data_IF_606053297423
#
_entry.id   IF_606053297423
#
_cell.length_a   1.000
_cell.length_b   1.000
_cell.length_c   1.000
_cell.angle_alpha   90.00
_cell.angle_beta   90.00
_cell.angle_gamma   90.00
#
_symmetry.space_group_name_H-M   'P 1'
#
loop_
_entity.id
_entity.type
_entity.pdbx_description
1 polymer ?
#
# COMPACT_ATOMS: atom_id res chain seq x y z
N UNK A 1 23.30 5.18 17.30
CA UNK A 1 22.15 6.29 17.10
C UNK A 1 21.10 5.39 16.36
N UNK A 2 19.63 5.49 16.67
CA UNK A 2 18.50 5.02 15.85
C UNK A 2 18.79 5.28 14.55
N UNK A 3 18.67 4.20 13.84
CA UNK A 3 18.21 4.36 12.08
C UNK A 3 17.66 5.24 11.79
N UNK A 4 17.74 6.17 10.60
CA UNK A 4 16.83 6.60 10.37
C UNK A 4 15.73 6.34 9.71
N UNK A 5 14.68 6.46 9.49
CA UNK A 5 13.29 5.12 9.22
C UNK A 5 13.59 5.36 7.80
N UNK A 6 13.41 4.26 6.52
CA UNK A 6 13.10 3.98 6.03
C UNK A 6 11.48 4.80 5.04
N UNK A 7 11.73 5.90 4.23
CA UNK A 7 11.33 6.57 3.66
C UNK A 7 10.76 7.05 2.56
N UNK A 8 9.83 6.10 1.57
CA UNK A 8 9.50 6.43 0.48
C UNK A 8 8.73 7.16 0.11
N UNK A 9 8.65 8.49 -1.07
CA UNK A 9 8.28 9.37 -1.64
C UNK A 9 7.45 9.13 -2.86
N UNK A 10 6.09 8.67 -2.70
CA UNK A 10 4.90 8.27 -3.90
C UNK A 10 4.43 9.68 -4.54
N UNK A 11 5.21 9.83 -5.98
CA UNK A 11 4.54 10.43 -6.86
C UNK A 11 3.32 9.86 -8.28
N UNK A 12 2.30 10.27 -7.91
CA UNK A 12 1.24 10.22 -8.61
C UNK A 12 1.01 11.35 -10.03
N UNK A 13 0.30 11.33 -10.93
CA UNK A 13 -0.51 12.01 -11.47
C UNK A 13 -1.99 11.52 -11.62
N UNK A 14 -2.83 12.73 -12.15
CA UNK A 14 -4.31 11.94 -11.91
C UNK A 14 -4.66 10.89 -12.98
N UNK A 15 -5.63 10.08 -12.22
CA UNK A 15 -5.76 8.84 -13.33
C UNK A 15 -6.66 9.13 -14.23
N UNK A 16 -6.49 9.31 -15.44
CA UNK A 16 -7.36 10.27 -16.49
C UNK A 16 -7.74 8.41 -17.75
N UNK A 17 -7.51 7.27 -16.68
CA UNK A 17 -8.17 6.32 -17.04
C UNK A 17 -9.57 5.99 -16.70
N UNK A 18 -10.07 6.19 -15.71
CA UNK A 18 -11.85 6.67 -15.39
C UNK A 18 -12.53 7.49 -16.14
N UNK A 19 -13.38 6.74 -16.78
CA UNK A 19 -14.28 7.59 -17.80
C UNK A 19 -15.56 8.03 -17.02
N UNK A 20 -15.61 8.12 -15.30
CA UNK A 20 -16.54 8.00 -14.72
C UNK A 20 -16.12 8.92 -13.32
N UNK A 21 -14.97 9.40 -13.79
CA UNK A 21 -14.27 10.38 -12.80
C UNK A 21 -13.36 10.80 -12.24
N UNK A 22 -12.86 11.24 -11.08
CA UNK A 22 -11.49 11.24 -10.17
C UNK A 22 -11.63 9.32 -9.65
N UNK A 23 -10.02 9.08 -9.91
CA UNK A 23 -9.78 7.99 -9.50
C UNK A 23 -8.58 8.11 -8.74
N UNK A 24 -8.32 6.90 -7.35
CA UNK A 24 -6.97 6.93 -6.76
C UNK A 24 -6.80 5.67 -6.91
N UNK A 25 -7.23 5.00 -7.90
CA UNK A 25 -6.83 3.51 -8.11
C UNK A 25 -5.23 3.40 -8.43
N UNK A 26 -4.66 4.22 -9.61
CA UNK A 26 -2.59 4.32 -9.23
C UNK A 26 -2.39 4.99 -7.97
N UNK A 27 -2.58 5.52 -7.23
CA UNK A 27 -2.46 6.16 -5.58
C UNK A 27 -2.43 5.28 -4.46
N UNK A 28 -3.49 3.84 -4.73
CA UNK A 28 -3.63 3.39 -3.59
C UNK A 28 -2.86 1.83 -4.20
N UNK A 29 -2.14 1.60 -5.37
CA UNK A 29 -1.60 1.03 -5.92
C UNK A 29 0.10 0.85 -5.77
N UNK A 30 0.45 2.34 -5.96
CA UNK A 30 1.50 2.92 -5.39
C UNK A 30 2.00 2.78 -3.58
N UNK A 31 0.83 3.10 -3.33
CA UNK A 31 0.94 3.31 -1.36
C UNK A 31 0.97 2.16 -1.43
N UNK A 32 0.11 1.17 -1.40
CA UNK A 32 0.56 -0.12 -1.15
C UNK A 32 1.95 -0.81 -1.10
N UNK A 33 2.59 -0.49 -2.63
CA UNK A 33 3.83 -0.93 -2.19
C UNK A 33 4.97 0.03 -1.69
N UNK A 34 4.37 1.30 -1.16
CA UNK A 34 5.57 2.18 -0.11
C UNK A 34 5.31 1.27 1.06
N UNK A 35 4.09 1.02 1.28
CA UNK A 35 3.55 0.79 2.63
C UNK A 35 4.32 -0.48 3.44
N UNK A 36 4.10 -1.50 1.89
CA UNK A 36 4.93 -2.53 2.22
C UNK A 36 5.84 -2.91 2.45
N UNK A 37 7.30 -1.95 1.31
CA UNK A 37 8.63 -1.95 1.51
C UNK A 37 8.84 -1.25 2.36
N UNK A 38 8.18 0.45 2.80
CA UNK A 38 8.69 1.51 3.86
C UNK A 38 8.44 1.36 5.12
N UNK A 39 8.99 1.96 6.22
CA UNK A 39 8.20 1.91 7.30
C UNK A 39 7.52 3.49 7.57
N UNK A 40 7.82 4.49 6.47
CA UNK A 40 6.85 5.51 6.24
C UNK A 40 6.35 5.98 4.96
N UNK A 41 5.55 6.42 4.49
CA UNK A 41 5.75 6.92 2.86
C UNK A 41 5.03 8.21 3.26
N UNK A 42 5.26 9.06 1.87
CA UNK A 42 4.66 10.37 1.99
C UNK A 42 4.19 10.62 0.27
N UNK A 43 2.57 10.44 0.03
CA UNK A 43 1.63 10.24 -0.95
C UNK A 43 1.87 11.82 -1.76
N UNK A 44 2.59 12.03 -2.63
CA UNK A 44 2.46 13.69 -3.07
C UNK A 44 1.79 13.31 -4.80
N UNK A 45 0.36 13.19 -4.30
CA UNK A 45 -0.90 13.92 -5.43
C UNK A 45 -1.54 14.49 -5.48
N UNK A 46 -2.17 15.40 -6.31
CA UNK A 46 -2.95 16.38 -7.01
C UNK A 46 -4.44 15.81 -6.08
N UNK A 47 -4.83 13.93 -7.10
CA UNK A 47 -6.20 13.75 -7.11
C UNK A 47 -6.12 13.35 -5.49
N UNK A 48 -5.23 13.05 -4.84
CA UNK A 48 -5.40 12.71 -3.19
C UNK A 48 -5.54 13.85 -2.70
N UNK A 49 -4.87 14.83 -2.38
CA UNK A 49 -5.20 15.95 -1.71
C UNK A 49 -6.70 16.56 -2.34
N UNK A 50 -6.95 16.63 -3.18
CA UNK A 50 -8.67 17.64 -3.77
C UNK A 50 -9.45 16.58 -3.22
N UNK A 51 -9.10 15.07 -2.69
CA UNK A 51 -10.24 13.81 -2.22
C UNK A 51 -10.29 14.66 -0.42
N UNK A 52 -9.19 14.05 -0.39
CA UNK A 52 -8.89 14.28 1.52
C UNK A 52 -9.67 16.09 1.77
N UNK A 53 -9.70 16.94 0.78
CA UNK A 53 -10.09 18.40 1.09
C UNK A 53 -11.54 18.40 0.69
N UNK A 54 -11.98 17.36 0.13
CA UNK A 54 -13.34 17.14 -0.38
C UNK A 54 -13.94 16.16 1.11
N UNK A 55 -13.58 15.32 1.63
CA UNK A 55 -13.66 14.78 2.64
C UNK A 55 -13.77 15.57 4.13
N UNK A 56 -13.10 16.17 4.34
CA UNK A 56 -12.75 17.32 5.39
C UNK A 56 -14.16 18.60 5.23
N UNK A 57 -14.35 18.72 4.29
CA UNK A 57 -15.98 20.03 3.66
C UNK A 57 -16.67 18.72 3.75
N UNK A 58 -16.91 17.21 3.47
CA UNK A 58 -17.85 16.61 3.45
C UNK A 58 -18.39 16.66 5.35
N UNK A 59 -17.59 16.52 6.33
CA UNK A 59 -17.47 16.00 7.45
C UNK A 59 -17.57 17.49 7.74
N UNK A 60 -17.25 18.86 7.37
CA UNK A 60 -17.79 19.51 8.04
C UNK A 60 -18.94 20.15 8.04
N UNK A 61 -19.44 20.21 6.53
CA UNK A 61 -21.05 20.18 6.17
C UNK A 61 -22.05 19.52 7.17
N UNK A 62 -21.73 18.25 7.55
CA UNK A 62 -22.24 17.83 7.97
C UNK A 62 -22.75 18.47 9.84
N UNK A 63 -21.18 18.32 10.46
CA UNK A 63 -21.20 18.68 11.44
C UNK A 63 -21.39 20.07 12.55
N UNK A 64 -20.98 20.64 11.63
CA UNK A 64 -20.65 22.50 11.77
C UNK A 64 -21.47 23.81 11.32
N UNK A 65 -22.17 23.27 10.00
CA UNK A 65 -22.62 24.60 9.19
C UNK A 65 -23.93 24.86 9.56
N UNK A 66 -24.27 26.21 10.19
CA UNK A 66 -25.29 26.56 10.06
C UNK A 66 -26.35 26.68 8.49
N UNK A 67 -27.97 26.79 9.11
CA UNK A 67 -28.45 26.95 7.92
C UNK A 67 -28.35 28.06 7.15
N UNK A 68 -27.62 29.42 7.57
CA UNK A 68 -27.40 30.55 7.53
C UNK A 68 -26.15 30.32 6.40
N UNK A 69 -24.76 29.86 6.82
CA UNK A 69 -23.35 29.14 6.30
C UNK A 69 -23.75 28.33 4.62
N UNK A 70 -24.57 27.06 4.96
CA UNK A 70 -25.50 26.68 4.09
C UNK A 70 -25.61 27.37 2.21
N UNK A 71 -26.49 28.23 2.80
CA UNK A 71 -27.17 29.37 2.09
C UNK A 71 -26.08 30.57 1.36
N UNK A 72 -25.43 30.72 1.98
CA UNK A 72 -24.43 31.71 1.97
C UNK A 72 -23.02 30.72 0.45
N UNK A 73 -22.85 29.43 1.09
CA UNK A 73 -21.79 28.90 0.18
C UNK A 73 -22.54 28.07 -0.76
N UNK A 74 -24.01 27.52 -1.32
CA UNK A 74 -24.73 27.57 -2.20
C UNK A 74 -24.97 28.54 -3.15
N UNK A 75 -25.38 29.60 -2.20
CA UNK A 75 -25.12 31.22 -3.39
C UNK A 75 -23.91 31.19 -4.25
N UNK A 76 -23.06 30.91 -3.44
CA UNK A 76 -21.57 31.48 -3.88
C UNK A 76 -21.09 30.68 -4.96
N UNK A 77 -21.36 29.25 -5.14
CA UNK A 77 -21.22 28.33 -5.76
C UNK A 77 -22.24 27.82 -6.90
N UNK A 78 -23.81 29.03 -7.01
CA UNK A 78 -24.46 28.86 -7.82
C UNK A 78 -24.13 28.63 -9.38
N UNK A 79 -23.01 29.47 -9.26
CA UNK A 79 -22.06 29.82 -10.53
C UNK A 79 -21.27 29.18 -11.48
N UNK A 80 -21.20 28.13 -10.52
CA UNK A 80 -20.44 27.10 -10.93
C UNK A 80 -21.20 25.35 -10.76
N UNK A 81 -21.97 25.70 -10.21
CA UNK A 81 -23.01 24.45 -9.83
C UNK A 81 -24.12 24.07 -11.63
N UNK A 82 -23.40 23.63 -12.03
CA UNK A 82 -24.22 23.00 -13.49
C UNK A 82 -26.11 22.59 -12.93
N UNK A 83 -27.29 23.97 -13.54
CA UNK A 83 -28.43 23.46 -12.72
C UNK A 83 -28.85 24.08 -11.58
N UNK A 84 -28.09 25.26 -11.04
CA UNK A 84 -28.10 25.62 -9.72
C UNK A 84 -28.69 27.50 -9.90
N UNK A 85 -28.78 27.30 -11.11
CA UNK A 85 -29.29 28.93 -11.49
C UNK A 85 -30.31 29.61 -10.37
N UNK A 86 -31.61 28.79 -10.43
CA UNK A 86 -32.35 29.20 -9.46
C UNK A 86 -31.97 29.92 -7.90
N UNK A 87 -30.48 28.92 -7.71
CA UNK A 87 -30.12 29.20 -5.94
C UNK A 87 -29.40 31.04 -6.24
N UNK A 88 -28.68 30.94 -6.78
CA UNK A 88 -27.77 32.22 -7.50
C UNK A 88 -29.65 33.77 -7.19
N UNK A 89 -30.03 33.10 -7.69
CA UNK A 89 -31.63 34.45 -7.46
C UNK A 89 -32.32 34.45 -5.98
N UNK A 90 -32.65 33.34 -5.71
CA UNK A 90 -32.95 33.37 -4.08
C UNK A 90 -31.77 33.67 -3.20
N UNK A 91 -30.78 33.90 -3.55
CA UNK A 91 -29.45 34.79 -2.84
C UNK A 91 -30.00 35.93 -2.18
N UNK A 92 -30.10 37.16 -2.80
CA UNK A 92 -30.78 38.25 -2.18
C UNK A 92 -31.94 38.50 -1.86
N UNK A 93 -32.70 37.86 -2.24
CA UNK A 93 -34.28 37.39 -1.43
C UNK A 93 -34.64 36.80 0.14
N UNK A 94 -33.62 35.92 0.26
CA UNK A 94 -33.53 35.32 1.19
C UNK A 94 -32.58 35.99 2.41
N UNK A 95 -31.46 36.53 2.21
CA UNK A 95 -30.71 38.00 2.87
C UNK A 95 -32.00 38.82 3.17
N UNK A 96 -32.73 39.53 2.46
CA UNK A 96 -33.89 39.58 2.76
C UNK A 96 -35.09 39.98 3.59
N UNK A 97 -35.03 38.66 3.62
CA UNK A 97 -36.09 37.61 4.66
C UNK A 97 -35.44 37.42 5.93
N UNK A 98 -34.54 37.38 6.32
CA UNK A 98 -33.61 37.19 7.48
C UNK A 98 -33.24 38.46 8.19
N UNK A 99 -33.16 39.57 7.58
CA UNK A 99 -33.00 40.75 7.92
C UNK A 99 -34.37 41.72 8.91
N UNK A 100 -34.98 41.07 8.55
CA UNK A 100 -36.82 41.35 8.67
C UNK A 100 -36.81 41.01 10.33
N UNK A 101 -37.46 42.21 11.25
CA UNK A 101 -37.95 42.27 12.69
C UNK A 101 -39.00 40.98 12.57
N UNK A 102 -40.10 41.35 11.57
CA UNK A 102 -41.16 40.79 11.66
C UNK A 102 -41.74 40.27 9.98
N UNK A 103 -41.78 38.79 9.92
CA UNK A 103 -42.00 38.36 8.79
C UNK A 103 -43.77 37.97 8.55
N UNK A 104 -44.38 38.48 7.78
CA UNK A 104 -45.59 38.07 7.40
C UNK A 104 -45.84 36.95 7.52
N UNK A 105 -47.27 36.34 7.24
CA UNK A 105 -47.01 34.98 7.62
C UNK A 105 -46.81 34.37 5.88
N UNK A 106 -46.84 35.22 4.86
CA UNK A 106 -46.61 34.67 3.43
C UNK A 106 -45.01 34.53 3.67
N UNK A 107 -44.54 35.80 3.74
CA UNK A 107 -42.78 35.75 4.12
C UNK A 107 -42.11 34.84 4.93
N UNK A 108 -42.96 34.07 5.59
CA UNK A 108 -42.28 33.04 6.34
C UNK A 108 -42.37 31.94 5.99
N UNK A 109 -43.88 31.37 5.16
CA UNK A 109 -44.03 30.77 4.33
C UNK A 109 -42.71 30.60 3.05
N UNK A 110 -42.78 31.76 2.57
CA UNK A 110 -41.94 31.73 1.40
C UNK A 110 -40.19 31.12 2.07
N UNK A 111 -39.58 31.97 3.34
CA UNK A 111 -38.40 31.79 4.12
C UNK A 111 -38.64 29.77 4.40
N UNK A 112 -39.69 29.32 4.92
CA UNK A 112 -39.38 28.17 5.23
C UNK A 112 -38.78 26.67 4.08
N UNK A 113 -39.90 27.17 2.58
CA UNK A 113 -39.44 26.73 1.41
C UNK A 113 -38.15 26.94 0.83
N UNK A 114 -37.71 28.14 1.24
CA UNK A 114 -35.94 28.12 0.36
C UNK A 114 -35.16 27.45 1.10
N UNK A 115 -35.00 27.47 2.60
CA UNK A 115 -34.61 26.46 3.46
C UNK A 115 -34.93 25.15 3.42
N UNK A 116 -35.88 24.96 2.80
CA UNK A 116 -36.56 23.11 2.49
C UNK A 116 -35.59 22.95 1.38
N UNK A 117 -35.70 24.24 0.03
CA UNK A 117 -35.11 23.74 -0.93
C UNK A 117 -33.01 23.42 -0.73
N UNK A 118 -32.96 24.55 -0.26
CA UNK A 118 -31.30 24.84 0.42
C UNK A 118 -30.97 23.68 0.68
N UNK A 119 -31.79 22.98 2.07
CA UNK A 119 -31.47 21.82 3.04
C UNK A 119 -31.79 20.45 2.07
N UNK A 120 -32.30 20.35 0.93
CA UNK A 120 -32.62 19.27 0.37
C UNK A 120 -31.39 18.98 -0.84
N UNK A 121 -30.90 20.53 -1.34
CA UNK A 121 -29.78 20.21 -2.25
C UNK A 121 -28.37 20.34 -1.36
N UNK A 122 -28.25 20.77 -0.28
CA UNK A 122 -27.21 20.74 0.37
C UNK A 122 -27.33 18.78 0.93
N UNK A 123 -27.64 17.93 1.33
CA UNK A 123 -28.21 17.13 1.72
C UNK A 123 -27.48 15.98 0.23
N UNK A 124 -28.33 16.26 -1.05
CA UNK A 124 -27.98 15.68 -2.07
C UNK A 124 -26.61 16.05 -2.72
N UNK A 125 -26.05 17.19 -2.43
CA UNK A 125 -24.24 17.63 -2.69
C UNK A 125 -23.45 16.60 -1.69
N UNK A 126 -23.54 16.54 -0.57
CA UNK A 126 -23.00 16.19 0.53
C UNK A 126 -23.15 14.24 -0.05
N UNK A 127 -24.28 13.89 -0.15
CA UNK A 127 -24.40 12.28 -0.25
C UNK A 127 -23.68 12.10 -1.82
N UNK A 128 -23.46 12.91 -2.90
CA UNK A 128 -22.47 12.81 -3.55
C UNK A 128 -21.06 13.11 -3.85
N UNK A 129 -20.62 13.92 -3.37
CA UNK A 129 -19.20 13.81 -2.00
C UNK A 129 -19.30 12.82 -2.02
N UNK A 130 -19.93 12.29 -1.14
CA UNK A 130 -19.18 10.66 -0.08
C UNK A 130 -19.45 9.51 -1.48
N UNK A 131 -20.62 9.69 -2.19
CA UNK A 131 -20.37 8.65 -2.98
C UNK A 131 -18.92 8.83 -3.97
N UNK A 132 -18.83 9.77 -4.64
CA UNK A 132 -17.49 9.97 -5.24
C UNK A 132 -16.45 9.63 -4.30
N UNK A 133 -16.25 9.97 -3.48
CA UNK A 133 -14.86 9.71 -1.91
C UNK A 133 -15.20 8.63 -2.52
N UNK A 134 -16.20 7.06 -2.20
CA UNK A 134 -16.15 6.15 -1.70
C UNK A 134 -15.76 5.74 -3.36
N UNK A 135 -16.41 6.04 -4.33
CA UNK A 135 -16.28 5.15 -5.51
C UNK A 135 -14.72 5.59 -6.04
N UNK A 136 -14.03 6.45 -5.55
CA UNK A 136 -12.76 6.78 -5.90
C UNK A 136 -11.50 5.65 -4.83
N UNK A 137 -11.79 5.41 -3.96
CA UNK A 137 -11.23 4.60 -2.88
C UNK A 137 -10.67 5.32 -1.76
N UNK A 138 -11.49 6.66 -1.96
CA UNK A 138 -10.69 7.54 -1.06
C UNK A 138 -10.82 6.89 0.95
N UNK A 139 -12.04 6.02 0.92
CA UNK A 139 -12.19 5.14 2.42
C UNK A 139 -10.88 4.33 2.58
N UNK A 140 -10.11 4.17 1.88
CA UNK A 140 -8.79 3.05 1.63
C UNK A 140 -7.60 3.99 2.24
N UNK A 141 -7.65 4.96 1.40
CA UNK A 141 -6.68 6.15 1.44
C UNK A 141 -6.65 7.28 3.04
N UNK A 142 -7.81 7.13 3.03
CA UNK A 142 -8.14 7.88 4.58
C UNK A 142 -7.92 6.58 5.90
N UNK A 143 -8.03 5.45 5.77
CA UNK A 143 -7.49 4.66 6.71
C UNK A 143 -6.12 4.46 6.52
N UNK A 144 -5.62 4.89 5.02
CA UNK A 144 -3.91 4.96 5.72
C UNK A 144 -3.36 5.62 6.30
N UNK A 145 -3.95 7.24 5.94
CA UNK A 145 -3.74 8.11 6.22
C UNK A 145 -4.14 8.25 7.84
N UNK A 146 -5.11 7.71 8.52
CA UNK A 146 -5.36 7.56 10.33
C UNK A 146 -4.27 6.64 10.68
N UNK A 147 -3.78 6.03 10.20
CA UNK A 147 -2.77 4.36 10.44
C UNK A 147 -1.42 5.64 11.29
N UNK A 148 -1.09 6.58 10.45
CA UNK A 148 0.03 7.77 10.63
C UNK A 148 1.52 6.29 9.85
N UNK A 149 1.27 5.72 9.03
CA UNK A 149 2.49 5.58 8.21
C UNK A 149 2.47 6.05 6.83
N UNK A 150 0.90 6.62 6.34
CA UNK A 150 0.91 7.30 4.87
C UNK A 150 0.84 9.04 5.22
N UNK A 151 1.64 9.77 4.94
CA UNK A 151 1.45 11.39 5.08
C UNK A 151 0.95 11.59 3.56
N UNK A 152 -0.03 12.57 3.55
CA UNK A 152 -0.51 13.76 2.08
C UNK A 152 0.61 14.43 2.12
N UNK A 153 1.11 14.73 1.29
CA UNK A 153 1.96 16.29 0.89
C UNK A 153 0.69 16.96 0.65
N UNK A 154 1.30 18.32 0.89
CA UNK A 154 -0.64 19.26 0.69
C UNK A 154 -0.27 20.60 -0.32
N UNK A 155 0.99 20.09 -1.30
CA UNK A 155 1.26 20.56 -2.46
C UNK A 155 0.64 22.14 -1.89
N UNK A 156 1.10 22.86 -0.92
CA UNK A 156 0.58 24.62 -0.72
C UNK A 156 -0.79 24.76 -1.46
N UNK A 157 -1.42 24.18 -2.29
CA UNK A 157 -2.97 24.80 -2.61
C UNK A 157 -3.76 25.84 -1.74
N UNK A 158 -3.04 26.20 -0.68
CA UNK A 158 -3.96 27.05 -0.06
C UNK A 158 -3.23 28.33 0.10
N UNK A 159 -2.14 28.46 -0.64
CA UNK A 159 -1.29 29.58 -0.45
C UNK A 159 -2.33 31.11 -1.12
N UNK A 160 -2.59 31.86 -0.18
CA UNK A 160 -3.53 32.88 -0.91
C UNK A 160 -2.75 33.85 -2.22
N UNK A 161 -1.51 33.90 -2.43
CA UNK A 161 -0.80 34.27 -3.95
C UNK A 161 -1.21 33.31 -4.95
N UNK A 162 -1.53 31.96 -4.75
CA UNK A 162 -1.95 31.30 -6.00
C UNK A 162 -3.39 31.16 -6.46
N UNK A 163 -3.37 31.60 -7.47
CA UNK A 163 -4.92 31.50 -8.11
C UNK A 163 -6.20 30.30 -7.98
N UNK A 164 -5.34 29.25 -7.58
CA UNK A 164 -6.07 28.05 -7.71
C UNK A 164 -6.10 27.33 -8.91
N UNK A 165 -5.24 28.03 -9.83
CA UNK A 165 -5.56 27.21 -11.64
C UNK A 165 -4.63 26.00 -11.39
N UNK A 166 -5.20 25.22 -12.29
CA UNK A 166 -4.65 24.26 -13.08
C UNK A 166 -2.66 24.44 -13.14
N UNK A 167 -2.33 25.27 -13.62
CA UNK A 167 -1.29 25.71 -13.63
C UNK A 167 -0.35 25.82 -12.74
N UNK A 168 -0.94 26.61 -11.68
CA UNK A 168 -0.74 26.34 -10.15
C UNK A 168 0.05 25.21 -9.52
N UNK A 169 -1.21 24.11 -9.40
CA UNK A 169 -1.26 22.47 -8.88
C UNK A 169 -0.40 21.73 -9.46
N UNK A 170 0.40 22.16 -10.82
CA UNK A 170 1.46 21.04 -11.53
C UNK A 170 2.36 21.77 -10.96
N UNK A 171 2.35 23.12 -11.26
CA UNK A 171 3.92 23.58 -10.25
C UNK A 171 4.52 23.17 -9.37
N UNK A 172 3.23 23.36 -8.28
CA UNK A 172 3.39 22.90 -7.14
C UNK A 172 3.54 21.02 -6.98
N UNK A 173 3.26 20.65 -7.59
CA UNK A 173 3.47 19.42 -7.70
C UNK A 173 4.73 18.65 -8.15
N UNK A 174 5.33 19.34 -9.75
CA UNK A 174 6.63 19.47 -9.90
C UNK A 174 7.32 19.76 -9.24
N UNK A 175 7.39 20.57 -8.20
CA UNK A 175 8.37 21.31 -7.47
C UNK A 175 8.54 20.33 -6.05
N UNK A 176 7.54 19.31 -5.65
CA UNK A 176 7.72 18.69 -4.75
C UNK A 176 8.13 17.47 -4.96
N UNK A 177 7.88 16.69 -6.39
CA UNK A 177 8.65 15.85 -7.01
C UNK A 177 10.85 15.77 -7.27
N UNK A 178 10.42 17.05 -7.71
CA UNK A 178 11.84 17.76 -7.42
C UNK A 178 12.51 17.88 -6.17
N UNK A 179 12.16 18.47 -5.18
CA UNK A 179 12.25 18.35 -3.97
C UNK A 179 12.57 16.54 -3.32
N UNK A 180 11.95 15.79 -3.68
CA UNK A 180 11.98 14.80 -2.97
C UNK A 180 13.03 14.04 -4.13
N UNK A 181 13.54 14.11 -4.99
CA UNK A 181 14.28 13.68 -6.34
C UNK A 181 15.85 14.24 -5.62
N UNK A 182 15.80 15.68 -4.71
CA UNK A 182 17.03 15.88 -4.34
C UNK A 182 17.71 15.46 -2.73
N UNK A 183 16.20 15.22 -2.28
CA UNK A 183 16.43 14.87 -0.34
C UNK A 183 17.10 13.61 -0.51
N UNK A 184 18.33 13.29 0.56
CA UNK A 184 19.07 12.52 0.78
C UNK A 184 18.18 11.60 1.59
N UNK A 185 16.94 12.05 2.41
CA UNK A 185 16.16 11.24 3.48
C UNK A 185 14.60 10.63 2.60
N UNK A 186 14.93 10.45 1.19
CA UNK A 186 13.76 9.65 0.77
C UNK A 186 14.36 8.96 -0.56
N UNK A 187 13.11 8.15 -1.04
CA UNK A 187 13.31 6.97 -1.92
C UNK A 187 11.98 7.52 -2.61
N UNK A 188 12.49 7.84 -3.89
CA UNK A 188 11.17 8.51 -5.14
C UNK A 188 10.94 7.20 -5.64
N UNK A 189 9.55 6.92 -5.71
CA UNK A 189 8.49 5.83 -6.47
C UNK A 189 7.84 7.06 -7.01
N UNK A 190 7.81 6.31 -8.66
CA UNK A 190 6.93 7.51 -9.46
C UNK A 190 5.76 5.97 -10.42
N UNK A 191 5.07 6.76 -10.50
CA UNK A 191 4.01 6.49 -12.03
C UNK A 191 4.20 6.83 -13.43
N UNK A 192 4.12 6.53 -14.25
CA UNK A 192 4.46 6.44 -15.54
C UNK A 192 4.16 8.55 -15.86
N UNK A 193 3.36 9.00 -15.34
CA UNK A 193 3.23 9.98 -15.75
C UNK A 193 4.10 11.19 -14.84
N UNK A 194 4.05 10.67 -13.87
CA UNK A 194 5.16 11.71 -13.04
C UNK A 194 6.67 11.37 -13.27
N UNK A 195 6.54 10.30 -13.75
CA UNK A 195 7.83 9.41 -14.46
C UNK A 195 8.60 10.54 -15.34
N UNK A 196 7.19 10.49 -16.67
CA UNK A 196 7.59 11.38 -17.55
C UNK A 196 7.50 12.96 -17.44
N UNK A 197 6.76 13.66 -16.46
CA UNK A 197 7.25 14.93 -16.01
C UNK A 197 8.59 15.18 -15.81
N UNK A 198 8.55 14.62 -14.34
CA UNK A 198 10.23 14.44 -13.99
C UNK A 198 11.49 14.29 -15.36
N UNK A 199 10.86 13.15 -16.66
CA UNK A 199 11.78 13.58 -17.75
C UNK A 199 11.83 14.82 -18.55
N UNK A 200 10.85 15.49 -18.21
CA UNK A 200 10.60 16.87 -18.83
C UNK A 200 11.33 17.93 -18.64
N UNK A 201 11.22 18.00 -17.29
CA UNK A 201 12.16 18.85 -16.54
C UNK A 201 13.59 18.48 -16.59
N UNK A 202 14.07 17.49 -16.19
CA UNK A 202 15.86 16.90 -16.78
C UNK A 202 15.93 17.44 -18.05
N UNK A 203 14.98 17.19 -19.10
CA UNK A 203 15.76 17.53 -20.50
C UNK A 203 15.39 19.24 -20.52
N UNK A 204 14.82 19.62 -20.02
CA UNK A 204 14.50 21.31 -20.30
C UNK A 204 15.77 22.00 -19.47
N UNK A 205 16.88 21.06 -18.79
CA UNK A 205 17.52 21.67 -17.65
C UNK A 205 17.24 22.68 -16.51
N UNK A 206 15.50 22.00 -16.05
CA UNK A 206 15.01 22.58 -14.89
C UNK A 206 15.75 21.91 -13.64
N UNK A 207 16.54 21.00 -13.66
CA UNK A 207 16.98 20.21 -13.07
C UNK A 207 19.11 19.85 -12.79
N UNK A 208 19.45 20.32 -11.62
CA UNK A 208 20.74 19.58 -11.47
C UNK A 208 20.85 18.09 -11.11
N UNK A 209 22.13 18.26 -11.14
CA UNK A 209 22.76 16.45 -10.97
C UNK A 209 22.01 15.57 -10.00
N UNK A 210 20.84 15.10 -10.46
CA UNK A 210 19.76 14.41 -10.18
C UNK A 210 20.43 12.54 -9.70
N UNK A 211 21.43 12.68 -10.23
CA UNK A 211 22.39 10.94 -10.19
C UNK A 211 22.08 10.66 -8.51
N UNK A 212 22.35 11.22 -7.48
CA UNK A 212 21.91 10.55 -6.16
C UNK A 212 20.56 10.21 -5.81
N UNK A 213 20.12 11.06 -6.34
CA UNK A 213 18.50 10.73 -6.62
C UNK A 213 17.98 9.12 -7.19
N UNK A 214 18.58 8.78 -7.91
CA UNK A 214 18.30 7.57 -8.94
C UNK A 214 18.92 6.83 -8.46
N UNK A 215 19.98 6.14 -7.59
CA UNK A 215 20.20 4.66 -7.34
C UNK A 215 19.28 4.24 -5.96
N UNK A 216 18.81 5.57 -5.44
CA UNK A 216 17.79 5.28 -4.34
C UNK A 216 16.57 5.15 -5.37
N UNK A 217 16.10 5.66 -6.36
CA UNK A 217 14.80 5.55 -7.19
C UNK A 217 14.86 4.20 -7.59
N UNK A 218 15.96 3.71 -8.02
CA UNK A 218 16.05 1.91 -8.65
C UNK A 218 15.96 1.17 -7.76
N UNK A 219 16.38 1.32 -6.21
CA UNK A 219 16.01 0.23 -5.08
C UNK A 219 14.33 0.15 -5.09
N UNK A 220 14.10 1.20 -4.91
CA UNK A 220 12.20 1.12 -4.46
C UNK A 220 11.73 0.86 -5.39
N UNK A 221 11.82 1.08 -7.08
CA UNK A 221 11.11 1.01 -8.43
C UNK A 221 11.56 -0.60 -8.28
N UNK A 222 12.65 -1.03 -8.45
CA UNK A 222 12.52 -2.82 -8.47
C UNK A 222 11.96 -3.19 -7.30
N UNK A 223 11.69 -3.30 -5.99
CA UNK A 223 10.78 -3.55 -5.04
C UNK A 223 9.38 -3.33 -5.55
N UNK A 224 8.93 -2.02 -6.27
CA UNK A 224 7.59 -2.20 -6.83
C UNK A 224 7.52 -2.99 -7.91
N UNK A 225 8.09 -3.42 -9.14
CA UNK A 225 8.24 -4.40 -10.05
C UNK A 225 8.37 -5.63 -9.33
N UNK A 226 8.76 -5.99 -8.43
CA UNK A 226 8.79 -7.13 -7.69
C UNK A 226 7.36 -7.33 -7.30
N UNK A 227 6.44 -6.45 -6.70
CA UNK A 227 5.27 -6.82 -5.99
C UNK A 227 3.76 -6.68 -6.67
N UNK A 228 4.24 -5.94 -7.75
CA UNK A 228 3.26 -6.15 -9.00
C UNK A 228 3.21 -7.76 -9.90
N UNK A 229 4.28 -8.78 -9.10
CA UNK A 229 3.88 -9.96 -9.77
C UNK A 229 3.68 -10.92 -8.72
N UNK A 230 3.64 -10.05 -7.51
CA UNK A 230 2.71 -11.18 -6.64
C UNK A 230 1.28 -11.76 -6.47
N UNK A 231 0.74 -12.88 -6.45
CA UNK A 231 -0.50 -13.22 -6.56
C UNK A 231 -1.20 -12.27 -6.03
N UNK A 232 -2.57 -11.98 -6.48
CA UNK A 232 -3.67 -10.49 -6.17
C UNK A 232 -3.35 -9.84 -5.39
N UNK A 233 -2.03 -9.33 -5.55
CA UNK A 233 -1.83 -7.96 -5.06
C UNK A 233 -2.77 -6.53 -5.16
N UNK A 234 -3.14 -6.73 -6.40
CA UNK A 234 -4.11 -5.64 -7.38
C UNK A 234 -4.92 -5.55 -6.41
N UNK A 235 -5.60 -6.84 -5.95
CA UNK A 235 -7.24 -6.81 -5.30
C UNK A 235 -7.04 -6.89 -3.81
N UNK A 236 -5.71 -6.85 -3.47
CA UNK A 236 -5.19 -6.74 -1.86
C UNK A 236 -6.26 -5.24 -1.31
N UNK A 237 -6.49 -5.10 0.20
CA UNK A 237 -6.54 -3.61 0.47
C UNK A 237 -5.60 -3.19 1.16
N UNK A 238 -5.42 -1.81 1.51
CA UNK A 238 -3.97 -1.41 2.08
C UNK A 238 -4.02 -1.76 3.56
N UNK A 239 -5.32 -2.05 4.45
CA UNK A 239 -5.29 -2.44 5.41
C UNK A 239 -4.71 -4.11 5.39
N UNK A 240 -4.81 -4.84 4.66
CA UNK A 240 -4.16 -6.60 4.38
C UNK A 240 -2.51 -5.82 4.14
N UNK A 241 -2.34 -5.25 3.50
CA UNK A 241 -0.99 -5.27 3.07
C UNK A 241 -0.06 -4.56 4.38
N UNK A 242 -1.29 -3.87 5.12
CA UNK A 242 -0.11 -3.42 6.00
C UNK A 242 -0.32 -4.39 7.54
N UNK A 243 -1.37 -5.07 7.70
CA UNK A 243 -1.39 -6.30 8.29
C UNK A 243 -0.36 -7.32 7.91
N UNK A 244 0.45 -7.81 6.80
CA UNK A 244 1.16 -8.64 6.21
C UNK A 244 2.44 -7.44 6.44
N UNK A 245 2.28 -6.40 6.54
CA UNK A 245 3.85 -5.62 6.60
C UNK A 245 4.30 -5.82 8.08
N UNK A 246 3.18 -5.86 9.10
CA UNK A 246 3.72 -6.06 10.50
C UNK A 246 3.97 -7.59 10.76
N UNK A 247 3.16 -8.21 10.23
CA UNK A 247 3.39 -9.63 10.26
C UNK A 247 4.90 -10.19 10.07
N UNK A 248 5.82 -9.33 8.70
CA UNK A 248 6.84 -9.76 7.77
C UNK A 248 7.70 -8.71 8.52
N UNK A 249 8.07 -7.51 9.54
CA UNK A 249 8.19 -6.45 9.68
C UNK A 249 10.03 -6.88 9.86
N UNK A 250 9.86 -8.32 10.88
CA UNK A 250 11.69 -8.38 11.09
C UNK A 250 12.38 -9.12 9.33
N UNK A 251 11.40 -9.15 8.48
CA UNK A 251 12.17 -9.66 7.24
C UNK A 251 13.02 -8.61 6.34
N UNK A 252 11.80 -7.62 6.34
CA UNK A 252 12.02 -6.17 5.67
C UNK A 252 13.36 -5.81 5.02
N UNK A 253 14.11 -5.78 6.53
CA UNK A 253 15.75 -5.27 6.31
C UNK A 253 16.17 -6.11 5.77
N UNK A 254 16.05 -7.19 5.61
CA UNK A 254 17.03 -8.18 4.94
C UNK A 254 16.92 -7.82 2.98
N UNK A 255 15.36 -8.14 2.95
CA UNK A 255 15.14 -8.14 1.58
C UNK A 255 15.13 -6.41 1.04
N UNK A 256 14.89 -5.25 1.99
CA UNK A 256 15.93 -3.87 1.36
C UNK A 256 16.86 -4.04 1.14
N UNK A 257 18.03 -4.75 1.85
CA UNK A 257 19.40 -4.73 1.45
C UNK A 257 19.44 -5.71 0.28
N UNK A 258 18.91 -6.51 -0.08
CA UNK A 258 19.02 -7.53 -0.95
C UNK A 258 18.44 -6.52 -2.31
N UNK A 259 17.54 -5.28 -2.65
CA UNK A 259 16.80 -4.30 -3.12
C UNK A 259 18.27 -3.69 -3.52
N UNK A 260 19.13 -3.17 -2.51
CA UNK A 260 20.01 -2.19 -2.77
C UNK A 260 20.97 -3.02 -3.63
N UNK A 261 21.50 -4.16 -2.98
CA UNK A 261 22.27 -5.09 -3.88
C UNK A 261 21.80 -4.97 -5.33
N UNK A 262 20.85 -5.59 -6.05
CA UNK A 262 20.04 -6.37 -6.82
C UNK A 262 20.16 -5.00 -7.94
N UNK A 263 19.77 -3.32 -7.30
CA UNK A 263 19.23 -1.97 -7.94
C UNK A 263 20.99 -1.57 -8.81
N UNK A 264 22.18 -2.40 -8.10
CA UNK A 264 23.18 -1.83 -8.54
C UNK A 264 23.54 -2.22 -10.06
N UNK A 265 22.88 -3.47 -10.29
CA UNK A 265 22.96 -3.80 -11.75
C UNK A 265 22.36 -3.32 -12.80
N UNK A 266 21.24 -2.68 -12.23
CA UNK A 266 20.54 -2.01 -13.15
C UNK A 266 21.36 -0.28 -13.46
N UNK A 267 21.54 0.07 -14.85
CA UNK A 267 21.81 1.25 -15.01
C UNK A 267 21.12 2.11 -15.81
N UNK A 268 19.23 1.88 -16.00
CA UNK A 268 18.60 2.41 -16.61
C UNK A 268 18.23 3.49 -15.34
N UNK A 269 17.50 4.67 -15.59
CA UNK A 269 17.00 5.21 -14.53
C UNK A 269 15.56 5.22 -13.69
N UNK A 270 15.28 5.14 -12.52
CA UNK A 270 14.05 4.70 -11.85
C UNK A 270 12.89 5.03 -12.98
N UNK A 271 12.80 6.12 -13.51
CA UNK A 271 11.67 7.30 -14.26
C UNK A 271 11.43 6.56 -15.50
N UNK A 272 12.49 5.80 -16.36
CA UNK A 272 12.63 5.84 -17.61
C UNK A 272 11.94 4.72 -17.80
N UNK A 273 11.28 4.44 -18.86
CA UNK A 273 10.46 3.14 -19.72
C UNK A 273 11.12 2.02 -19.99
N UNK A 274 12.32 2.09 -19.92
CA UNK A 274 13.78 0.99 -20.08
C UNK A 274 13.55 -0.18 -18.75
N UNK A 275 13.31 0.62 -17.81
CA UNK A 275 13.83 0.41 -16.28
C UNK A 275 13.25 -1.60 -15.99
N UNK A 276 11.95 -1.26 -16.31
CA UNK A 276 11.01 -2.22 -16.49
C UNK A 276 11.76 -3.91 -17.32
N UNK A 277 12.53 -3.76 -18.11
CA UNK A 277 13.16 -4.78 -18.91
C UNK A 277 15.11 -4.83 -18.20
N UNK A 278 14.85 -3.80 -17.19
CA UNK A 278 16.32 -4.36 -16.54
C UNK A 278 15.51 -4.71 -15.34
N UNK A 279 14.66 -4.79 -14.57
CA UNK A 279 13.68 -5.22 -13.69
C UNK A 279 13.40 -6.86 -13.53
N UNK A 280 12.93 -6.83 -14.78
CA UNK A 280 12.30 -8.40 -15.77
C UNK A 280 14.42 -9.72 -15.43
N UNK A 281 14.99 -8.96 -16.17
CA UNK A 281 16.51 -9.61 -16.19
C UNK A 281 16.64 -9.71 -14.45
N UNK A 282 16.86 -8.98 -13.39
CA UNK A 282 17.46 -9.36 -12.33
C UNK A 282 16.17 -10.35 -11.58
N UNK A 283 15.02 -9.84 -12.26
CA UNK A 283 13.66 -10.88 -11.48
C UNK A 283 14.45 -12.65 -11.93
N UNK A 284 14.40 -12.75 -13.14
CA UNK A 284 14.75 -14.15 -13.91
C UNK A 284 16.23 -14.10 -13.46
N UNK A 285 17.21 -13.64 -13.36
CA UNK A 285 18.47 -13.67 -13.10
C UNK A 285 18.93 -14.50 -10.78
N UNK A 286 17.89 -13.11 -10.49
CA UNK A 286 18.43 -13.28 -9.21
C UNK A 286 17.40 -13.78 -8.06
N UNK A 287 16.35 -12.69 -8.28
CA UNK A 287 14.61 -13.17 -7.36
C UNK A 287 14.40 -14.73 -7.58
N UNK A 288 13.91 -15.42 -8.98
CA UNK A 288 12.89 -16.01 -9.10
C UNK A 288 14.10 -17.19 -8.83
N UNK A 289 15.12 -17.51 -8.99
CA UNK A 289 15.64 -18.95 -8.17
C UNK A 289 15.63 -18.86 -6.74
N UNK A 290 16.32 -17.28 -6.33
CA UNK A 290 16.21 -17.35 -4.09
C UNK A 290 14.66 -17.87 -4.07
N UNK A 291 13.61 -17.65 -4.90
CA UNK A 291 12.68 -17.72 -4.19
C UNK A 291 12.15 -19.71 -4.14
N UNK A 292 12.42 -20.09 -5.37
CA UNK A 292 12.88 -21.42 -5.42
C UNK A 292 13.37 -21.89 -4.63
N UNK A 293 14.12 -21.89 -4.37
CA UNK A 293 15.29 -22.79 -3.32
C UNK A 293 14.40 -22.61 -1.83
N UNK A 294 13.74 -21.13 -1.79
CA UNK A 294 13.17 -20.99 -0.51
C UNK A 294 11.68 -22.27 -0.40
N UNK A 295 11.18 -21.97 -1.54
CA UNK A 295 10.31 -23.22 -1.69
C UNK A 295 10.31 -24.76 -1.88
N UNK A 296 11.57 -24.93 -2.15
CA UNK A 296 12.32 -26.15 -2.33
C UNK A 296 12.48 -26.71 -0.71
N UNK A 297 13.01 -25.59 0.22
CA UNK A 297 13.74 -25.65 1.68
C UNK A 297 12.17 -25.93 2.56
N UNK A 298 10.75 -25.25 2.43
CA UNK A 298 9.98 -25.43 2.63
C UNK A 298 9.14 -26.76 2.24
N UNK A 299 9.30 -27.11 1.05
CA UNK A 299 8.68 -28.34 1.38
C UNK A 299 8.93 -29.56 1.17
N UNK A 300 10.76 -29.66 0.95
CA UNK A 300 11.21 -30.98 1.83
C UNK A 300 10.90 -30.99 3.32
N UNK A 301 10.92 -29.67 4.40
CA UNK A 301 10.43 -29.43 5.72
C UNK A 301 9.38 -30.40 5.77
N UNK A 302 8.60 -30.01 4.70
CA UNK A 302 7.41 -30.55 4.93
C UNK A 302 6.45 -32.12 4.77
N UNK A 303 7.68 -32.60 3.71
CA UNK A 303 7.64 -34.17 3.31
C UNK A 303 8.01 -34.28 4.62
N UNK A 304 9.16 -34.29 5.19
CA UNK A 304 9.67 -35.45 6.05
C UNK A 304 8.73 -34.63 7.43
N UNK A 305 8.03 -33.85 7.19
CA UNK A 305 7.02 -33.78 8.66
C UNK A 305 5.62 -34.68 8.05
N UNK A 306 5.40 -35.02 7.46
CA UNK A 306 4.36 -35.83 6.28
C UNK A 306 4.66 -37.68 6.39
N UNK A 307 6.32 -37.88 6.46
CA UNK A 307 6.66 -38.91 7.25
C UNK A 307 6.78 -39.38 8.11
N UNK A 308 7.54 -38.53 8.80
CA UNK A 308 7.24 -39.08 10.36
C UNK A 308 5.86 -38.66 10.98
N UNK A 309 5.18 -38.19 10.84
CA UNK A 309 3.79 -37.87 10.95
C UNK A 309 2.83 -39.32 11.07
N UNK A 310 2.75 -40.05 9.55
CA UNK A 310 2.60 -41.26 9.11
C UNK A 310 3.10 -42.59 10.27
N UNK A 311 4.26 -42.45 10.56
CA UNK A 311 5.25 -43.18 11.80
C UNK A 311 5.10 -43.63 12.78
N UNK A 312 4.25 -42.19 13.40
CA UNK A 312 4.01 -41.83 14.96
C UNK A 312 2.40 -42.48 15.04
N UNK A 313 1.51 -42.21 13.58
CA UNK A 313 0.13 -42.41 13.86
C UNK A 313 0.37 -44.00 13.63
N UNK A 314 1.00 -44.50 12.57
CA UNK A 314 0.85 -45.97 13.11
C UNK A 314 1.18 -46.58 14.40
N UNK A 315 2.19 -46.27 15.21
CA UNK A 315 2.86 -46.42 16.45
C UNK A 315 1.24 -46.52 17.26
N UNK A 316 0.09 -45.98 17.02
CA UNK A 316 -0.84 -46.09 18.33
C UNK A 316 -1.62 -47.09 17.66
N UNK A 317 -1.51 -47.62 16.59
CA UNK A 317 -2.25 -49.07 16.02
C UNK A 317 -1.55 -50.19 15.47
N UNK A 318 -1.36 -51.40 16.27
CA UNK A 318 -1.03 -52.85 15.87
C UNK A 318 0.65 -53.16 16.09
N UNK A 319 0.49 -53.59 16.96
CA UNK A 319 1.48 -55.21 17.33
C UNK A 319 3.00 -55.32 16.66
N UNK A 320 3.85 -55.65 17.60
CA UNK A 320 4.77 -56.33 16.61
C UNK A 320 4.84 -57.30 16.06
N UNK A 321 4.82 -57.25 14.44
CA UNK A 321 4.84 -58.84 13.79
C UNK A 321 6.85 -58.24 13.37
N UNK A 322 7.38 -58.96 14.39
CA UNK A 322 9.06 -59.32 13.92
C UNK A 322 8.57 -60.80 13.17
N UNK A 323 8.86 -61.04 12.04
CA UNK A 323 9.06 -62.11 11.21
C UNK A 323 10.50 -61.82 10.26
N UNK A 324 11.50 -62.53 11.04
CA UNK A 324 12.14 -62.48 10.24
C UNK A 324 13.17 -64.22 10.85
N UNK A 325 12.69 -64.97 10.01
CA UNK A 325 13.23 -66.56 10.56
C UNK A 325 14.48 -66.74 10.82
N UNK A 326 14.78 -67.73 10.92
CA UNK A 326 15.66 -69.24 10.96
C UNK A 326 15.86 -69.92 12.31
N UNK A 327 15.78 -70.51 13.05
CA UNK A 327 16.11 -71.66 14.13
C UNK A 327 16.06 -73.30 13.64
N UNK A 328 16.56 -73.79 12.94
CA UNK A 328 16.69 -75.26 13.63
C UNK A 328 18.24 -75.46 13.10
N UNK A 329 19.19 -75.53 13.82
CA UNK A 329 20.41 -76.00 14.56
C UNK A 329 20.54 -75.81 15.59
N UNK A 330 21.20 -77.29 16.14
CA UNK A 330 21.83 -76.77 18.04
C UNK A 330 23.49 -76.94 17.42
N UNK A 331 24.32 -75.81 18.21
CA UNK A 331 25.24 -76.01 18.84
C UNK A 331 26.01 -74.85 17.66
N UNK A 332 26.63 -73.79 18.42
CA UNK A 332 27.97 -73.56 19.12
C UNK A 332 27.84 -71.72 19.20
N UNK A 333 28.60 -71.61 19.95
CA UNK A 333 28.94 -70.42 20.84
C UNK A 333 29.49 -69.15 20.60
N UNK A 334 28.80 -67.86 21.11
CA UNK A 334 29.60 -66.82 20.89
C UNK A 334 29.24 -66.04 19.57
N UNK A 335 27.53 -64.93 19.85
CA UNK A 335 27.89 -63.89 19.44
C UNK A 335 27.54 -62.97 20.47
N UNK A 336 28.39 -62.28 21.04
CA UNK A 336 28.22 -60.82 21.64
C UNK A 336 27.37 -59.98 21.04
N UNK A 337 26.80 -59.08 21.59
CA UNK A 337 26.26 -57.89 21.00
C UNK A 337 24.56 -57.76 20.17
N UNK A 338 24.25 -57.77 20.81
CA UNK A 338 22.74 -57.23 20.48
C UNK A 338 21.86 -57.28 21.27
N UNK A 339 21.95 -56.32 22.46
CA UNK A 339 21.24 -55.84 23.43
C UNK A 339 21.47 -54.34 23.56
N UNK A 340 21.10 -53.58 22.59
CA UNK A 340 20.35 -52.04 22.70
C UNK A 340 18.95 -51.68 21.90
N UNK A 341 17.96 -52.52 21.92
CA UNK A 341 16.98 -52.30 21.81
C UNK A 341 16.00 -51.81 22.87
N UNK A 342 15.98 -50.67 23.10
CA UNK A 342 15.21 -49.85 24.63
C UNK A 342 15.27 -48.55 25.03
N UNK A 343 15.79 -47.88 24.21
CA UNK A 343 15.87 -46.01 24.35
C UNK A 343 15.83 -45.32 23.46
N UNK A 344 15.59 -45.21 22.82
CA UNK A 344 14.74 -44.17 22.07
C UNK A 344 13.52 -43.45 20.80
N UNK A 345 12.60 -43.12 21.88
CA UNK A 345 11.17 -42.92 21.43
C UNK A 345 11.45 -41.18 21.74
N UNK A 346 12.24 -40.84 22.95
CA UNK A 346 12.07 -39.73 23.51
C UNK A 346 13.21 -38.48 22.91
N UNK A 347 14.32 -39.44 22.50
CA UNK A 347 15.58 -38.49 22.29
C UNK A 347 15.31 -38.13 20.74
N UNK A 348 14.36 -39.01 19.97
CA UNK A 348 14.42 -38.62 18.77
C UNK A 348 13.60 -37.20 18.32
N UNK A 349 12.63 -37.04 19.24
CA UNK A 349 11.74 -36.20 19.34
C UNK A 349 12.17 -34.58 19.83
N UNK A 350 13.17 -34.28 20.53
CA UNK A 350 14.02 -33.53 20.69
C UNK A 350 15.10 -32.71 19.89
N UNK A 351 15.37 -34.08 19.38
CA UNK A 351 16.89 -33.62 18.05
C UNK A 351 15.80 -33.33 16.89
N UNK A 352 14.60 -34.22 16.89
CA UNK A 352 13.94 -33.70 15.29
C UNK A 352 13.47 -32.16 16.01
N UNK A 353 13.09 -31.84 17.06
CA UNK A 353 12.02 -30.34 16.93
C UNK A 353 13.52 -29.06 17.17
N UNK A 354 14.90 -29.86 17.89
CA UNK A 354 16.02 -28.52 17.56
C UNK A 354 16.31 -28.77 15.93
N UNK A 355 16.53 -29.57 15.01
CA UNK A 355 16.28 -29.29 13.86
C UNK A 355 15.60 -28.75 13.13
N UNK A 356 13.90 -28.73 13.65
CA UNK A 356 13.16 -28.12 13.17
C UNK A 356 12.68 -27.01 12.84
N UNK A 357 13.05 -26.36 14.18
CA UNK A 357 13.40 -24.95 14.75
C UNK A 357 14.54 -24.28 13.82
N UNK A 358 15.91 -25.87 13.77
CA UNK A 358 17.45 -24.16 12.84
C UNK A 358 16.82 -24.47 11.45
N UNK A 359 16.29 -25.44 10.86
CA UNK A 359 15.73 -25.51 9.54
C UNK A 359 14.58 -24.28 8.97
N UNK A 360 13.34 -24.29 9.70
CA UNK A 360 12.75 -22.93 9.71
C UNK A 360 13.34 -21.81 9.86
N UNK A 361 14.21 -21.38 10.89
CA UNK A 361 15.11 -20.35 11.07
C UNK A 361 16.50 -20.42 9.75
N UNK A 362 16.90 -21.17 9.01
CA UNK A 362 17.64 -20.69 7.91
C UNK A 362 16.77 -20.52 7.06
N UNK A 363 15.90 -21.18 6.59
CA UNK A 363 14.67 -20.70 5.60
C UNK A 363 14.42 -19.01 5.60
N UNK A 364 13.94 -18.73 6.73
CA UNK A 364 13.50 -17.00 7.29
C UNK A 364 15.15 -16.34 7.21
N UNK A 365 15.82 -16.60 6.99
CA UNK A 365 17.42 -15.94 6.79
C UNK A 365 17.16 -15.56 5.53
N UNK A 366 16.84 -16.19 4.63
CA UNK A 366 17.13 -15.80 3.20
C UNK A 366 16.50 -14.54 2.96
N UNK A 367 17.09 -13.49 2.32
CA UNK A 367 16.86 -12.30 1.98
C UNK A 367 15.23 -12.20 0.81
N UNK A 368 15.48 -13.36 0.78
CA UNK A 368 13.80 -12.89 -0.51
C UNK A 368 12.42 -13.83 0.26
N UNK A 369 13.07 -13.75 1.54
CA UNK A 369 11.99 -15.02 2.32
C UNK A 369 10.72 -13.53 2.64
N UNK A 370 11.05 -12.45 2.96
CA UNK A 370 9.95 -11.50 2.81
C UNK A 370 9.26 -11.36 1.54
N UNK A 371 9.32 -11.63 0.03
CA UNK A 371 9.02 -11.54 -0.94
C UNK A 371 7.83 -12.63 -1.38
N UNK A 372 8.53 -13.82 -0.74
CA UNK A 372 7.90 -14.98 -0.81
C UNK A 372 6.81 -15.00 0.02
N UNK A 373 6.93 -14.81 1.54
CA UNK A 373 5.68 -14.88 2.01
C UNK A 373 4.79 -14.16 2.35
N UNK A 374 5.00 -13.08 1.47
CA UNK A 374 3.77 -11.78 1.24
C UNK A 374 3.42 -12.43 0.18
N UNK A 375 3.72 -13.28 -1.16
CA UNK A 375 3.17 -13.81 -1.91
C UNK A 375 2.50 -14.98 -1.26
N UNK A 376 2.81 -15.87 -0.19
CA UNK A 376 2.04 -16.62 0.23
C UNK A 376 0.48 -16.04 1.32
N UNK A 377 0.57 -15.19 1.77
CA UNK A 377 -0.18 -14.72 2.59
C UNK A 377 -1.48 -13.52 1.56
N UNK A 378 -1.49 -13.02 0.42
CA UNK A 378 -1.43 -12.72 -0.93
C UNK A 378 -2.38 -13.87 -1.68
N UNK A 379 -2.15 -15.15 -1.93
CA UNK A 379 -2.70 -16.33 -2.46
C UNK A 379 -2.62 -17.14 -1.78
#
# INVERSE_FOLDING_TARGET
MPSRPFHVTVGTTPDNRSREGVSLARDLELAKVALLYADRATLVSPSSNMLVQMAAFAEAAVSSMSKKQRFDYMAQMAHSLPGAEGLAELGPLYHALRKKRHLSPEERRAKLQMEGVVSKAWTQMRDSMLTTLDKAGGGELLSAIDSGLLDLHPLNLTDPSTDGSSDDVVWAFADAIVGAVQDPGTYLLLDDGSGGLLRSFIREGHLGDVRGGDARGRQVTLAASLFERLPQFDLATLPEVLDIRRDLGRHVSRFRAAMAEYSEAISTASWDEEFAADAETVFIRDVAPAVRDIEDAVASTSYLRALTSRFTDRVTGLVPVLSLALTQAPALPDIVGLAAAGASALGNAYLAGQEHMDGRRSVERNKMFFYYAAGRSLG
#
